data_IF_551162684766
#
_entry.id   IF_551162684766
#
_cell.length_a   1.000
_cell.length_b   1.000
_cell.length_c   1.000
_cell.angle_alpha   90.00
_cell.angle_beta   90.00
_cell.angle_gamma   90.00
#
_symmetry.space_group_name_H-M   'P 1'
#
loop_
_entity.id
_entity.type
_entity.pdbx_description
1 polymer ?
#
# COMPACT_ATOMS: atom_id res chain seq x y z
N UNK A 1 10.93 -7.08 25.99
CA UNK A 1 10.99 -8.50 24.97
C UNK A 1 10.50 -8.46 23.84
N UNK A 2 8.88 -7.66 23.56
CA UNK A 2 8.34 -7.13 22.31
C UNK A 2 8.97 -6.60 21.60
N UNK A 3 9.45 -5.33 22.13
CA UNK A 3 10.11 -4.21 21.31
C UNK A 3 11.79 -5.17 20.59
N UNK A 4 12.65 -5.63 21.27
CA UNK A 4 13.51 -6.54 20.93
C UNK A 4 13.34 -7.64 20.05
N UNK A 5 11.88 -8.68 19.74
CA UNK A 5 11.75 -9.16 18.95
C UNK A 5 11.80 -8.81 17.55
N UNK A 6 10.78 -7.55 17.43
CA UNK A 6 10.72 -6.73 16.61
C UNK A 6 11.54 -6.01 15.92
N UNK A 7 12.52 -5.68 16.51
CA UNK A 7 13.66 -5.48 16.39
C UNK A 7 14.89 -6.26 15.27
N UNK A 8 14.66 -7.18 15.84
CA UNK A 8 15.56 -8.73 15.01
C UNK A 8 14.53 -9.03 14.18
N UNK A 9 13.29 -9.27 13.71
CA UNK A 9 12.88 -9.40 12.69
C UNK A 9 13.05 -8.37 11.15
N UNK A 10 12.79 -7.04 12.53
CA UNK A 10 12.87 -6.11 11.43
C UNK A 10 14.34 -5.85 10.51
N UNK A 11 15.20 -6.47 11.43
CA UNK A 11 16.72 -6.24 10.87
C UNK A 11 16.86 -7.51 9.73
N UNK A 12 15.99 -8.87 10.11
CA UNK A 12 16.34 -10.22 9.34
C UNK A 12 15.98 -9.46 7.68
N UNK A 13 14.32 -8.99 8.52
CA UNK A 13 13.60 -8.52 6.52
C UNK A 13 14.28 -7.48 5.96
N UNK A 14 14.81 -6.04 6.81
CA UNK A 14 14.74 -5.03 6.05
C UNK A 14 16.59 -4.59 6.01
N UNK A 15 17.34 -5.33 7.22
CA UNK A 15 18.61 -5.06 7.51
C UNK A 15 20.04 -5.87 6.27
N UNK A 16 20.50 -4.99 6.33
CA UNK A 16 21.48 -5.73 5.16
C UNK A 16 22.19 -6.90 5.28
N UNK A 17 21.96 -7.93 4.64
CA UNK A 17 22.56 -9.73 4.72
C UNK A 17 23.54 -9.40 4.29
N UNK A 18 24.29 -8.74 3.16
CA UNK A 18 25.41 -8.45 2.55
C UNK A 18 25.43 -7.46 2.07
N UNK A 19 26.78 -6.36 1.72
CA UNK A 19 27.21 -5.25 0.92
C UNK A 19 27.60 -5.53 -0.49
N UNK A 20 26.89 -4.87 -1.01
CA UNK A 20 27.97 -4.75 -2.58
C UNK A 20 28.27 -3.43 -3.10
N UNK A 21 30.07 -3.59 -3.22
CA UNK A 21 30.42 -2.32 -3.70
C UNK A 21 29.78 -1.54 -4.88
N UNK A 22 29.22 -0.59 -4.91
CA UNK A 22 28.57 0.17 -6.78
C UNK A 22 29.02 1.20 -6.53
N UNK A 23 29.37 1.94 -7.44
CA UNK A 23 29.58 3.28 -7.66
C UNK A 23 31.16 3.86 -6.40
N UNK A 24 31.51 2.90 -6.18
CA UNK A 24 32.25 3.42 -5.15
C UNK A 24 31.75 3.68 -3.45
N UNK A 25 30.33 3.36 -3.39
CA UNK A 25 29.82 3.19 -1.91
C UNK A 25 29.19 1.64 -1.97
N UNK A 26 29.44 0.90 -0.60
CA UNK A 26 28.73 -0.06 -0.38
C UNK A 26 26.84 -0.02 -0.09
N UNK A 27 26.79 -0.70 -0.86
CA UNK A 27 24.97 -0.53 -1.01
C UNK A 27 25.05 -1.75 0.01
N UNK A 28 23.77 -1.95 1.11
CA UNK A 28 23.11 -3.33 1.98
C UNK A 28 22.24 -3.88 0.89
N UNK A 29 21.99 -5.24 0.74
CA UNK A 29 21.52 -5.98 0.49
C UNK A 29 20.61 -6.57 1.43
N UNK A 30 18.88 -6.36 1.64
CA UNK A 30 17.95 -6.91 2.49
C UNK A 30 17.28 -8.07 1.90
N UNK A 31 16.91 -8.72 2.41
CA UNK A 31 15.97 -9.95 2.25
C UNK A 31 14.56 -9.74 1.44
N UNK A 32 14.23 -8.28 1.54
CA UNK A 32 13.06 -7.91 1.13
C UNK A 32 13.77 -7.19 -0.34
N UNK A 33 14.41 -7.06 -0.98
CA UNK A 33 15.17 -6.15 -1.95
C UNK A 33 15.32 -7.53 -2.77
N UNK A 34 15.64 -8.68 -2.58
CA UNK A 34 15.89 -10.30 -2.95
C UNK A 34 14.88 -10.54 -3.42
N UNK A 35 13.64 -10.51 -2.41
CA UNK A 35 12.38 -11.35 -2.80
C UNK A 35 11.77 -10.05 -3.80
N UNK A 36 11.93 -8.87 -3.75
CA UNK A 36 10.70 -7.72 -4.52
C UNK A 36 10.81 -7.55 -6.16
N UNK A 37 12.48 -7.46 -6.08
CA UNK A 37 12.65 -7.21 -7.42
C UNK A 37 12.98 -7.94 -8.24
N UNK A 38 13.58 -9.44 -7.93
CA UNK A 38 13.54 -10.34 -8.74
C UNK A 38 12.15 -10.72 -9.17
N UNK A 39 11.35 -10.81 -8.34
CA UNK A 39 9.66 -11.28 -8.42
C UNK A 39 9.33 -10.86 -9.40
N UNK A 40 9.46 -9.22 -9.03
CA UNK A 40 8.76 -8.23 -10.28
C UNK A 40 9.34 -7.87 -11.55
N UNK A 41 10.43 -8.57 -11.57
CA UNK A 41 11.15 -8.96 -12.87
C UNK A 41 11.02 -9.76 -13.59
N UNK A 42 10.61 -11.12 -12.79
CA UNK A 42 10.11 -12.07 -13.23
C UNK A 42 8.63 -12.41 -13.65
N UNK A 43 7.73 -11.56 -13.18
CA UNK A 43 6.36 -11.49 -13.53
C UNK A 43 6.01 -10.62 -14.38
N UNK A 44 6.73 -9.40 -14.96
CA UNK A 44 7.12 -8.58 -15.71
C UNK A 44 7.46 -9.42 -16.93
N UNK A 45 8.41 -10.12 -17.06
CA UNK A 45 9.05 -10.98 -18.30
C UNK A 45 7.31 -11.80 -18.68
N UNK A 46 7.34 -12.71 -17.62
CA UNK A 46 6.63 -14.31 -17.60
C UNK A 46 5.03 -12.95 -18.15
N UNK A 47 5.06 -11.75 -17.73
CA UNK A 47 3.35 -11.51 -18.47
C UNK A 47 3.30 -10.53 -19.45
N UNK A 48 4.38 -10.79 -20.30
CA UNK A 48 5.28 -9.81 -21.42
C UNK A 48 4.76 -8.34 -21.56
N UNK A 49 5.54 -7.95 -20.09
CA UNK A 49 5.48 -6.27 -19.50
C UNK A 49 3.37 -5.81 -20.01
N UNK A 50 2.69 -6.73 -19.21
CA UNK A 50 1.73 -6.60 -19.17
C UNK A 50 0.98 -5.20 -18.83
N UNK A 51 1.53 -4.41 -17.73
CA UNK A 51 1.20 -3.17 -17.71
C UNK A 51 0.88 -2.46 -19.27
N UNK A 52 2.20 -2.42 -19.78
CA UNK A 52 2.40 -1.50 -21.38
C UNK A 52 1.36 -1.86 -21.93
N UNK A 53 1.37 -3.90 -22.06
CA UNK A 53 0.47 -4.48 -23.34
C UNK A 53 -1.22 -4.44 -23.44
N UNK A 54 -1.35 -4.46 -22.29
CA UNK A 54 -3.00 -4.17 -21.44
C UNK A 54 -2.97 -2.98 -21.00
N UNK A 55 -2.46 -1.99 -21.33
CA UNK A 55 -2.76 -0.64 -20.88
C UNK A 55 -4.35 0.22 -21.72
N UNK A 56 -4.52 -0.54 -22.52
CA UNK A 56 -5.54 0.05 -23.41
C UNK A 56 -7.11 -0.75 -23.00
N UNK A 57 -6.51 -2.17 -22.44
CA UNK A 57 -7.58 -3.07 -21.64
C UNK A 57 -7.86 -2.62 -20.51
N UNK A 58 -6.96 -2.07 -19.52
CA UNK A 58 -7.44 -1.77 -17.96
C UNK A 58 -8.08 -0.44 -18.21
N UNK A 59 -8.02 0.42 -19.26
CA UNK A 59 -9.22 1.69 -19.40
C UNK A 59 -10.20 1.28 -20.18
N UNK A 60 -10.48 0.67 -20.96
CA UNK A 60 -11.95 0.08 -21.56
C UNK A 60 -12.57 -0.37 -19.93
N UNK A 61 -12.12 -1.63 -19.24
CA UNK A 61 -12.40 -2.07 -17.89
C UNK A 61 -12.83 -1.11 -17.21
N UNK A 62 -12.27 0.08 -17.26
CA UNK A 62 -12.98 1.31 -15.99
C UNK A 62 -14.12 1.26 -16.91
N UNK A 63 -14.67 1.39 -18.32
CA UNK A 63 -16.47 1.60 -18.94
C UNK A 63 -17.07 0.97 -18.29
N UNK A 64 -16.72 -0.29 -18.48
CA UNK A 64 -17.51 -1.70 -18.20
C UNK A 64 -18.83 -1.42 -16.87
N UNK A 65 -20.17 -1.69 -17.74
CA UNK A 65 -21.24 -1.29 -16.84
C UNK A 65 -21.33 -3.07 -15.59
N UNK A 66 -22.18 -3.17 -14.86
CA UNK A 66 -22.19 -4.21 -14.22
C UNK A 66 -23.02 -5.27 -14.85
N UNK A 67 -22.62 -6.34 -14.34
CA UNK A 67 -23.12 -7.51 -15.27
C UNK A 67 -24.69 -8.26 -14.81
N UNK A 68 -24.81 -7.73 -13.28
CA UNK A 68 -26.03 -7.79 -12.67
C UNK A 68 -25.77 -6.59 -11.49
N UNK A 69 -27.59 -6.63 -11.22
CA UNK A 69 -27.56 -5.38 -10.39
C UNK A 69 -26.81 -5.77 -8.87
N UNK A 70 -26.41 -6.44 -8.57
CA UNK A 70 -25.79 -6.81 -7.01
C UNK A 70 -24.10 -6.91 -7.56
N UNK A 71 -23.95 -7.00 -8.43
CA UNK A 71 -22.45 -6.85 -8.76
C UNK A 71 -21.93 -5.77 -8.67
N UNK A 72 -20.52 -5.73 -8.34
CA UNK A 72 -19.31 -4.74 -8.43
C UNK A 72 -19.11 -4.36 -9.93
N UNK A 73 -19.47 -2.87 -10.74
CA UNK A 73 -18.50 -2.83 -12.12
C UNK A 73 -17.12 -2.48 -11.59
N UNK A 74 -16.45 -3.28 -12.94
CA UNK A 74 -15.15 -3.04 -13.08
C UNK A 74 -14.47 -1.78 -12.61
N UNK A 75 -15.18 -0.51 -12.28
CA UNK A 75 -14.48 0.35 -12.05
C UNK A 75 -15.24 0.83 -10.25
N UNK A 76 -16.18 0.28 -10.29
CA UNK A 76 -16.39 0.24 -8.77
C UNK A 76 -15.17 -0.43 -7.75
N UNK A 77 -14.61 -1.76 -8.41
CA UNK A 77 -13.87 -2.63 -7.73
C UNK A 77 -12.56 -2.16 -7.97
N UNK A 78 -12.30 -0.88 -8.95
CA UNK A 78 -10.93 -0.07 -8.78
C UNK A 78 -10.94 1.01 -7.90
N UNK A 79 -12.41 1.63 -7.88
CA UNK A 79 -12.40 2.11 -6.58
C UNK A 79 -11.79 1.75 -5.39
N UNK A 80 -13.06 0.80 -4.91
CA UNK A 80 -12.48 -0.22 -3.57
C UNK A 80 -11.17 -0.15 -3.38
N UNK A 81 -10.46 -1.01 -4.05
CA UNK A 81 -9.16 -1.21 -4.29
C UNK A 81 -7.83 -0.30 -4.69
N UNK A 82 -8.44 0.58 -4.75
CA UNK A 82 -7.72 2.14 -4.86
C UNK A 82 -8.08 2.87 -3.62
N UNK A 83 -9.68 2.89 -3.13
CA UNK A 83 -9.65 3.01 -1.95
C UNK A 83 -8.58 3.10 -0.77
N UNK A 84 -8.40 1.44 -1.13
CA UNK A 84 -7.56 1.40 0.32
C UNK A 84 -6.00 1.56 0.19
N UNK A 85 -6.08 1.72 -1.33
CA UNK A 85 -4.33 2.21 -1.87
C UNK A 85 -4.46 3.69 -1.65
N UNK A 86 -5.19 4.37 -2.52
CA UNK A 86 -4.74 6.16 -2.66
C UNK A 86 -5.67 6.63 -0.98
N UNK A 87 -4.31 6.12 -0.21
CA UNK A 87 -4.43 6.79 1.53
C UNK A 87 -3.41 6.98 2.23
N UNK A 88 -3.71 6.64 3.22
CA UNK A 88 -2.45 7.78 3.55
C UNK A 88 -1.27 7.53 3.50
N UNK A 89 -0.77 6.32 2.91
CA UNK A 89 0.07 5.87 2.29
C UNK A 89 1.22 6.88 1.08
N UNK A 90 0.54 7.36 0.37
CA UNK A 90 0.68 8.19 -0.42
C UNK A 90 1.06 9.59 0.06
N UNK A 91 1.00 10.08 1.58
CA UNK A 91 1.23 11.09 1.72
C UNK A 91 2.20 10.72 2.94
N UNK A 92 1.90 10.04 4.04
CA UNK A 92 2.63 9.32 5.02
C UNK A 92 4.01 8.58 4.31
N UNK A 93 3.97 7.68 3.63
CA UNK A 93 5.03 6.83 3.19
C UNK A 93 5.98 7.63 2.41
N UNK A 94 5.41 8.56 1.18
CA UNK A 94 6.13 9.05 0.69
C UNK A 94 7.12 10.47 1.36
N UNK A 95 6.68 10.76 2.13
CA UNK A 95 7.33 12.11 3.13
C UNK A 95 8.62 11.42 3.73
N UNK A 96 7.78 9.67 4.45
CA UNK A 96 9.13 8.74 4.85
C UNK A 96 10.26 8.33 3.87
N UNK A 97 9.55 8.58 2.58
CA UNK A 97 10.68 8.02 1.41
C UNK A 97 11.46 9.40 1.42
N UNK A 98 10.86 10.18 1.39
CA UNK A 98 11.97 11.85 0.69
C UNK A 98 13.00 12.36 2.00
N UNK A 99 12.41 11.88 3.28
CA UNK A 99 12.48 12.32 4.90
C UNK A 99 14.45 11.46 4.59
N UNK A 100 13.87 10.22 4.46
CA UNK A 100 14.67 8.97 4.97
C UNK A 100 15.55 8.55 3.80
N UNK A 101 15.66 8.64 2.60
CA UNK A 101 16.08 8.19 1.24
C UNK A 101 16.19 9.25 0.64
N UNK A 102 15.61 10.67 0.22
CA UNK A 102 16.00 11.68 -0.42
C UNK A 102 15.35 11.47 -1.50
N UNK A 103 15.53 12.76 -2.53
CA UNK A 103 14.51 12.72 -3.78
C UNK A 103 14.56 11.72 -4.44
N UNK A 104 15.97 11.21 -4.42
CA UNK A 104 15.79 9.70 -5.36
C UNK A 104 15.42 8.20 -4.88
N UNK A 105 15.03 8.55 -4.02
CA UNK A 105 13.66 7.26 -3.17
C UNK A 105 12.36 7.38 -4.14
N UNK A 106 11.94 8.60 -4.52
CA UNK A 106 11.12 8.27 -5.41
C UNK A 106 11.19 7.73 -6.89
N UNK A 107 12.34 7.82 -7.38
CA UNK A 107 13.04 6.80 -8.53
C UNK A 107 12.34 5.76 -8.53
N UNK A 108 12.84 4.90 -7.03
CA UNK A 108 12.07 3.63 -7.06
C UNK A 108 11.52 3.00 -5.93
N UNK A 109 10.78 4.03 -6.11
CA UNK A 109 9.18 4.09 -6.04
C UNK A 109 8.97 3.58 -7.21
N UNK A 110 9.04 4.52 -8.03
CA UNK A 110 8.29 4.45 -9.67
C UNK A 110 8.94 2.68 -10.43
N UNK A 111 10.42 2.44 -9.82
CA UNK A 111 10.39 1.37 -10.71
C UNK A 111 9.83 -0.33 -9.97
N UNK A 112 9.52 0.08 -8.26
CA UNK A 112 8.76 -0.31 -7.76
C UNK A 112 7.43 -1.17 -8.47
N UNK A 113 6.61 0.35 -8.47
CA UNK A 113 5.14 0.44 -9.27
C UNK A 113 5.33 -0.23 -10.49
N UNK A 114 5.93 -0.11 -11.80
CA UNK A 114 6.16 -0.61 -12.60
C UNK A 114 6.66 -2.12 -12.73
N UNK A 115 7.01 -2.63 -12.09
CA UNK A 115 7.63 -4.21 -11.67
C UNK A 115 6.43 -4.27 -10.63
N UNK A 116 5.70 -4.14 -9.85
CA UNK A 116 4.95 -4.53 -9.22
C UNK A 116 3.73 -4.60 -9.53
N UNK A 117 3.24 -3.77 -10.45
CA UNK A 117 2.34 -3.99 -11.19
C UNK A 117 1.77 -5.56 -11.94
N UNK A 118 2.55 -5.51 -12.75
CA UNK A 118 2.53 -7.41 -13.10
C UNK A 118 2.26 -8.32 -12.05
N UNK A 119 3.02 -8.41 -10.63
CA UNK A 119 3.44 -8.75 -9.60
C UNK A 119 1.53 -8.78 -9.12
N UNK A 120 0.95 -7.59 -9.37
CA UNK A 120 -0.47 -7.27 -8.33
C UNK A 120 -1.26 -8.07 -9.30
N UNK A 121 -1.14 -8.41 -10.60
CA UNK A 121 -1.81 -8.97 -11.74
C UNK A 121 -1.90 -10.49 -11.44
N UNK A 122 -0.68 -11.39 -11.24
CA UNK A 122 -0.99 -12.34 -10.27
C UNK A 122 -1.53 -12.45 -9.78
N UNK A 123 -1.33 -11.71 -8.18
CA UNK A 123 -2.26 -12.26 -7.18
C UNK A 123 -3.36 -12.06 -6.68
N UNK A 124 -3.95 -11.05 -8.12
CA UNK A 124 -5.49 -10.74 -7.88
C UNK A 124 -6.07 -11.78 -9.12
N UNK A 125 -5.65 -12.36 -9.87
CA UNK A 125 -5.91 -13.46 -10.55
C UNK A 125 -6.04 -14.65 -9.91
N UNK A 126 -5.19 -14.89 -8.57
CA UNK A 126 -5.14 -16.35 -7.65
C UNK A 126 -6.33 -15.91 -6.92
N UNK A 127 -6.25 -14.71 -6.64
CA UNK A 127 -7.54 -14.36 -5.32
C UNK A 127 -8.76 -14.91 -6.01
N UNK A 128 -8.45 -13.99 -6.85
CA UNK A 128 -10.16 -14.39 -7.90
C UNK A 128 -10.31 -15.76 -8.12
N UNK A 129 -9.45 -16.65 -8.46
CA UNK A 129 -9.58 -17.86 -8.23
C UNK A 129 -9.73 -18.96 -7.19
N UNK A 130 -9.33 -18.33 -6.43
CA UNK A 130 -9.19 -19.03 -4.96
C UNK A 130 -10.25 -18.58 -3.70
N UNK A 131 -11.35 -17.65 -4.50
CA UNK A 131 -11.95 -16.90 -3.24
C UNK A 131 -12.99 -17.76 -3.11
N UNK A 132 -13.69 -17.54 -1.55
CA UNK A 132 -15.05 -18.38 -1.22
C UNK A 132 -15.98 -17.70 -0.85
N UNK A 133 -17.00 -18.07 -0.72
CA UNK A 133 -18.50 -16.91 -0.30
C UNK A 133 -18.52 -16.41 0.94
N UNK A 134 -18.66 -15.26 1.46
CA UNK A 134 -18.57 -14.80 2.41
C UNK A 134 -19.64 -14.84 3.53
N UNK A 135 -20.01 -15.74 4.65
CA UNK A 135 -21.50 -16.05 4.84
C UNK A 135 -21.87 -14.82 6.18
N UNK A 136 -21.09 -13.92 6.57
CA UNK A 136 -21.16 -12.51 7.35
C UNK A 136 -21.50 -11.55 6.62
N UNK A 137 -20.86 -10.72 5.61
CA UNK A 137 -20.99 -9.95 4.66
C UNK A 137 -21.77 -10.23 3.38
N UNK A 138 -21.82 -10.91 3.23
CA UNK A 138 -22.30 -11.38 1.91
C UNK A 138 -21.26 -11.20 0.60
N UNK A 139 -21.75 -11.55 -0.32
CA UNK A 139 -19.90 -11.62 -1.84
C UNK A 139 -19.50 -12.95 -1.53
N UNK A 140 -18.25 -12.18 -1.84
CA UNK A 140 -16.72 -13.40 -1.45
C UNK A 140 -15.85 -12.58 -0.63
N UNK A 141 -15.41 -13.28 0.27
CA UNK A 141 -14.13 -13.28 0.99
C UNK A 141 -12.82 -14.37 0.12
N UNK A 142 -11.61 -13.76 0.28
CA UNK A 142 -10.23 -14.68 0.02
C UNK A 142 -9.13 -13.89 -0.01
N UNK A 143 -8.00 -14.19 -0.64
CA UNK A 143 -6.57 -13.62 -0.78
C UNK A 143 -5.63 -14.59 -0.44
N UNK A 144 -4.26 -13.81 0.44
CA UNK A 144 -3.53 -15.36 0.01
C UNK A 144 -3.66 -16.11 1.14
N UNK A 145 -3.86 -16.05 2.13
CA UNK A 145 -4.55 -17.02 3.44
C UNK A 145 -4.98 -18.21 2.21
N UNK A 146 -5.87 -18.07 1.18
CA UNK A 146 -6.75 -18.43 0.29
C UNK A 146 -6.22 -19.59 -0.30
N UNK A 147 -5.40 -18.87 -1.78
CA UNK A 147 -4.90 -19.57 -2.26
C UNK A 147 -3.28 -20.49 -1.88
N UNK A 148 -2.36 -19.63 -0.47
CA UNK A 148 -1.49 -20.58 -0.44
C UNK A 148 -1.81 -21.62 0.50
N UNK A 149 -3.49 -21.31 1.23
CA UNK A 149 -3.79 -22.80 1.63
C UNK A 149 -3.66 -23.96 0.48
N UNK A 150 -4.69 -23.54 -0.48
CA UNK A 150 -5.07 -24.64 -1.86
C UNK A 150 -3.38 -25.17 -2.50
N UNK A 151 -2.26 -24.28 -2.38
CA UNK A 151 -1.60 -24.51 -3.30
C UNK A 151 -0.87 -25.53 -1.83
N UNK A 152 -0.66 -25.56 -0.35
CA UNK A 152 0.07 -26.34 0.42
C UNK A 152 -0.70 -27.86 0.49
N UNK A 153 -2.12 -27.51 0.62
CA UNK A 153 -3.14 -28.79 0.34
C UNK A 153 -2.65 -29.45 -0.72
N UNK A 154 -2.28 -29.09 -2.22
CA UNK A 154 -2.50 -29.73 -3.55
C UNK A 154 -0.88 -30.36 -3.36
N UNK A 155 0.08 -29.87 -2.76
CA UNK A 155 1.02 -30.31 -2.78
C UNK A 155 1.67 -31.31 -1.82
N UNK A 156 0.54 -31.50 -0.68
CA UNK A 156 0.83 -32.11 0.19
C UNK A 156 0.16 -33.64 0.42
N UNK A 157 -1.03 -33.40 -0.76
CA UNK A 157 -2.18 -34.43 -1.03
C UNK A 157 -2.98 -34.36 0.13
N UNK A 158 -2.94 -33.45 0.99
CA UNK A 158 -3.15 -33.73 2.36
C UNK A 158 -4.90 -32.66 2.31
N UNK A 159 -5.66 -33.02 3.05
CA UNK A 159 -6.67 -31.70 3.55
C UNK A 159 -6.60 -31.29 4.84
N UNK A 160 -6.22 -29.84 4.68
CA UNK A 160 -5.66 -29.40 6.05
C UNK A 160 -7.14 -28.91 6.92
N UNK A 161 -7.05 -28.97 7.93
CA UNK A 161 -7.76 -27.36 8.33
C UNK A 161 -7.44 -25.41 8.32
N UNK A 162 -6.32 -25.88 8.35
CA UNK A 162 -5.33 -24.58 8.35
C UNK A 162 -3.50 -24.99 7.36
N UNK A 163 -2.90 -24.57 6.71
CA UNK A 163 -1.86 -24.39 6.63
C UNK A 163 -0.98 -23.82 7.62
N UNK A 164 0.18 -23.87 7.49
CA UNK A 164 1.09 -23.33 8.50
C UNK A 164 1.33 -22.00 7.91
N UNK A 165 1.90 -22.24 6.48
CA UNK A 165 2.32 -20.96 6.09
C UNK A 165 1.12 -19.91 5.89
N UNK A 166 -0.29 -20.29 5.67
CA UNK A 166 -1.03 -19.31 5.47
C UNK A 166 -1.66 -18.90 6.27
N UNK A 167 -1.17 -19.79 7.96
CA UNK A 167 -1.50 -19.05 8.97
C UNK A 167 -0.26 -18.19 9.53
N UNK A 168 0.33 -18.00 9.20
CA UNK A 168 1.18 -17.11 9.68
C UNK A 168 1.68 -16.21 8.77
N UNK A 169 0.87 -16.20 7.34
CA UNK A 169 0.45 -14.96 6.26
C UNK A 169 -0.65 -14.26 7.31
N UNK A 170 -1.25 -15.04 7.86
CA UNK A 170 -3.19 -14.55 8.03
C UNK A 170 -2.30 -13.20 9.39
N UNK A 171 -1.47 -14.11 10.50
CA UNK A 171 -1.01 -13.31 11.36
C UNK A 171 -0.33 -12.11 11.44
N UNK A 172 0.50 -12.29 10.17
CA UNK A 172 1.25 -11.28 9.84
C UNK A 172 0.70 -10.09 9.26
N UNK A 173 -0.18 -10.37 8.43
CA UNK A 173 -1.15 -9.46 7.93
C UNK A 173 -1.90 -8.43 8.98
N UNK A 174 -2.28 -9.34 10.49
CA UNK A 174 -3.15 -9.29 11.19
C UNK A 174 -2.44 -7.71 12.02
N UNK A 175 -0.54 -8.33 12.55
CA UNK A 175 0.26 -7.47 12.71
C UNK A 175 -0.09 -6.12 11.83
N UNK A 176 0.80 -6.27 10.67
CA UNK A 176 0.81 -5.47 9.82
C UNK A 176 -0.26 -4.09 9.84
N UNK A 177 -1.56 -4.42 10.06
CA UNK A 177 -2.64 -3.70 10.09
C UNK A 177 -2.67 -3.18 11.56
N UNK A 178 -2.36 -3.89 12.63
CA UNK A 178 -2.03 -3.12 13.95
C UNK A 178 -0.91 -1.76 13.48
N UNK A 179 0.59 -2.27 13.06
CA UNK A 179 1.53 -0.85 12.91
C UNK A 179 0.73 0.11 11.97
N UNK A 180 -0.02 -0.34 10.80
CA UNK A 180 -0.78 0.76 10.37
C UNK A 180 -1.46 1.40 10.87
N UNK A 181 -2.41 0.72 11.52
CA UNK A 181 -3.41 1.85 12.44
C UNK A 181 -2.74 3.05 13.54
N UNK A 182 -1.42 2.32 13.82
CA UNK A 182 -0.81 3.71 14.53
C UNK A 182 -0.13 4.98 13.80
N UNK A 183 0.73 4.10 12.62
CA UNK A 183 0.83 5.28 12.12
C UNK A 183 -0.28 6.43 11.41
N UNK A 184 -1.46 5.56 11.03
CA UNK A 184 -2.53 6.55 10.82
C UNK A 184 -2.80 7.62 11.88
N UNK A 185 -3.43 7.42 13.20
CA UNK A 185 -3.33 7.94 14.30
C UNK A 185 -2.01 8.95 14.70
N UNK A 186 -0.88 8.68 14.44
CA UNK A 186 0.43 9.22 14.28
C UNK A 186 0.57 10.75 13.66
N UNK A 187 0.25 10.14 12.44
CA UNK A 187 0.36 11.26 11.43
C UNK A 187 -0.81 12.15 11.34
N UNK A 188 -1.90 11.97 12.12
CA UNK A 188 -3.59 12.64 11.54
C UNK A 188 -3.11 13.52 13.42
N UNK A 189 -2.93 13.06 14.29
CA UNK A 189 -2.55 14.16 15.38
C UNK A 189 -1.59 14.81 15.20
N UNK A 190 -0.16 14.44 14.98
CA UNK A 190 1.07 15.47 14.36
C UNK A 190 0.62 16.62 13.32
N UNK A 191 -0.60 16.31 12.45
CA UNK A 191 -1.32 17.26 11.26
C UNK A 191 -1.63 18.37 12.11
N UNK A 192 -2.67 17.82 13.21
CA UNK A 192 -3.62 18.33 13.81
C UNK A 192 -3.36 19.35 14.55
N UNK A 193 -1.64 19.58 15.20
CA UNK A 193 -1.17 19.61 16.32
C UNK A 193 -0.56 20.79 15.58
N UNK A 194 -0.19 20.71 14.38
CA UNK A 194 0.71 22.04 13.83
C UNK A 194 -0.46 22.80 12.85
N UNK A 195 -1.63 22.57 12.64
CA UNK A 195 -2.62 22.95 11.72
C UNK A 195 -3.53 23.76 12.73
N UNK A 196 -3.67 23.16 13.76
CA UNK A 196 -4.65 23.78 14.54
C UNK A 196 -4.57 23.86 16.19
N UNK A 197 -3.13 23.93 16.59
CA UNK A 197 -2.25 23.75 17.61
C UNK A 197 -3.37 22.99 18.90
N UNK A 198 -4.48 21.75 18.53
CA UNK A 198 -4.70 20.81 18.88
C UNK A 198 -4.02 19.90 19.96
N UNK A 199 -3.83 19.75 20.97
CA UNK A 199 -2.67 18.34 21.48
C UNK A 199 -3.05 17.16 21.07
N UNK A 200 -2.34 16.52 20.70
CA UNK A 200 -2.53 15.22 19.61
C UNK A 200 -3.35 13.95 20.74
N UNK A 201 -3.46 13.97 22.18
CA UNK A 201 -4.41 13.23 22.38
C UNK A 201 -5.66 13.38 22.78
N UNK A 202 -6.24 14.87 22.46
CA UNK A 202 -7.53 15.26 21.81
C UNK A 202 -7.94 14.84 20.33
N UNK A 203 -7.22 15.13 19.86
CA UNK A 203 -6.86 14.36 17.97
C UNK A 203 -7.14 12.80 18.01
N UNK A 204 -6.34 12.53 18.91
CA UNK A 204 -6.22 11.26 19.38
C UNK A 204 -7.61 10.22 19.67
N UNK A 205 -8.17 11.01 20.56
CA UNK A 205 -9.48 10.33 21.58
C UNK A 205 -10.55 10.87 20.29
N UNK A 206 -10.61 12.07 19.71
CA UNK A 206 -12.01 12.13 18.77
C UNK A 206 -11.75 11.30 17.29
N UNK A 207 -10.65 11.05 17.05
CA UNK A 207 -10.16 10.51 15.70
C UNK A 207 -10.44 8.42 16.21
N UNK A 208 -10.30 8.25 17.61
CA UNK A 208 -10.81 6.93 17.70
C UNK A 208 -12.30 6.63 17.99
N UNK A 209 -12.96 7.54 18.55
CA UNK A 209 -14.21 7.50 18.91
C UNK A 209 -15.25 7.63 17.50
N UNK A 210 -14.56 8.45 16.58
CA UNK A 210 -15.17 8.35 15.49
C UNK A 210 -15.05 7.32 14.54
N UNK A 211 -13.98 6.69 14.53
CA UNK A 211 -13.81 5.47 14.02
C UNK A 211 -14.51 4.25 14.69
N UNK A 212 -14.51 4.01 15.73
CA UNK A 212 -15.44 3.55 16.45
C UNK A 212 -17.06 3.53 16.50
N UNK A 213 -17.57 5.01 16.15
CA UNK A 213 -18.96 4.89 15.50
C UNK A 213 -18.98 3.96 13.86
N UNK A 214 -18.05 4.22 13.38
CA UNK A 214 -17.92 3.59 12.23
C UNK A 214 -17.86 2.08 12.09
N UNK A 215 -16.73 1.64 12.80
CA UNK A 215 -16.29 0.49 12.35
C UNK A 215 -17.28 -0.47 12.82
N UNK A 216 -17.47 -0.35 14.23
CA UNK A 216 -18.48 -1.17 15.02
C UNK A 216 -19.63 -1.45 14.72
N UNK A 217 -20.40 -0.95 13.40
CA UNK A 217 -21.57 -1.36 12.89
C UNK A 217 -20.97 -2.48 12.04
N UNK A 218 -22.21 -3.12 11.85
CA UNK A 218 -22.19 -4.46 11.15
C UNK A 218 -21.85 -4.42 9.47
N UNK A 219 -22.79 -3.04 9.22
CA UNK A 219 -22.46 -2.72 7.68
C UNK A 219 -21.54 -1.38 7.61
N UNK A 220 -20.71 -1.42 7.90
CA UNK A 220 -20.04 -0.04 8.11
C UNK A 220 -18.94 0.27 6.06
N UNK A 221 -19.66 0.74 5.15
CA UNK A 221 -19.75 2.02 4.62
C UNK A 221 -18.45 1.72 3.75
N UNK A 222 -18.85 0.33 2.83
CA UNK A 222 -17.70 0.64 1.12
C UNK A 222 -18.31 1.57 0.72
N UNK A 223 -20.20 1.99 0.68
CA UNK A 223 -20.33 3.42 -0.13
C UNK A 223 -20.03 4.54 0.18
N UNK A 224 -19.49 4.80 1.63
CA UNK A 224 -18.43 6.12 1.81
C UNK A 224 -17.09 6.29 1.28
N UNK A 225 -16.58 5.23 1.22
CA UNK A 225 -15.33 5.06 0.29
C UNK A 225 -15.76 5.03 -1.31
N UNK A 226 -16.29 4.74 -1.64
CA UNK A 226 -16.65 4.97 -3.43
C UNK A 226 -16.94 6.31 -3.36
N UNK A 227 -17.20 7.19 -2.47
CA UNK A 227 -17.70 8.95 -2.97
C UNK A 227 -16.22 9.65 -2.59
N UNK A 228 -15.99 8.99 -1.42
CA UNK A 228 -14.87 10.12 -0.78
C UNK A 228 -13.46 9.92 -1.19
N UNK A 229 -12.99 8.84 -1.33
CA UNK A 229 -11.75 8.77 -2.21
C UNK A 229 -11.99 8.82 -3.46
N UNK A 230 -12.53 9.16 -4.22
CA UNK A 230 -12.40 9.48 -5.55
C UNK A 230 -11.93 11.28 -5.91
N UNK A 231 -13.22 11.80 -5.11
CA UNK A 231 -13.48 13.25 -4.66
C UNK A 231 -11.92 13.48 -4.13
N UNK A 232 -11.33 12.90 -3.08
CA UNK A 232 -9.91 13.11 -2.10
C UNK A 232 -8.96 13.37 -3.64
N UNK A 233 -8.61 12.39 -4.03
CA UNK A 233 -7.77 11.55 -5.22
C UNK A 233 -8.06 12.89 -6.37
N UNK A 234 -8.99 13.57 -6.77
CA UNK A 234 -9.02 14.32 -7.82
C UNK A 234 -8.57 15.49 -7.04
N UNK A 235 -9.05 15.94 -5.84
CA UNK A 235 -9.03 17.50 -5.42
C UNK A 235 -7.40 17.58 -5.00
N UNK A 236 -6.85 16.55 -3.95
CA UNK A 236 -5.31 16.56 -4.47
C UNK A 236 -4.36 16.67 -5.50
N UNK A 237 -5.24 15.87 -6.84
CA UNK A 237 -4.07 15.98 -7.86
C UNK A 237 -4.40 17.04 -8.31
N UNK A 238 -5.59 17.92 -8.23
CA UNK A 238 -5.77 18.98 -9.05
C UNK A 238 -5.07 20.22 -8.78
N UNK A 239 -4.90 20.18 -7.21
CA UNK A 239 -4.27 21.25 -6.50
C UNK A 239 -2.39 20.71 -6.83
N UNK A 240 -1.77 19.48 -6.73
CA UNK A 240 -0.83 19.43 -6.83
C UNK A 240 -0.62 20.06 -8.28
N UNK A 241 -1.07 19.55 -9.07
CA UNK A 241 -1.39 19.85 -10.99
C UNK A 241 -1.06 21.47 -11.01
N UNK A 242 -1.57 22.43 -9.92
CA UNK A 242 -1.61 24.01 -10.03
C UNK A 242 -0.12 24.15 -9.39
N UNK A 243 -0.04 23.64 -8.16
CA UNK A 243 1.87 23.81 -7.51
C UNK A 243 2.49 23.71 -8.54
N UNK A 244 2.48 22.72 -9.40
CA UNK A 244 3.13 22.42 -10.80
C UNK A 244 3.48 23.16 -11.40
N UNK A 245 2.35 23.61 -12.09
CA UNK A 245 2.25 24.79 -13.21
C UNK A 245 2.84 26.16 -12.74
N UNK A 246 2.76 26.12 -11.62
CA UNK A 246 3.39 27.61 -11.23
C UNK A 246 4.82 27.69 -10.85
N UNK A 247 5.15 26.23 -10.23
CA UNK A 247 6.92 26.04 -10.16
C UNK A 247 7.38 25.44 -11.45
N UNK A 248 6.64 25.40 -12.85
CA UNK A 248 7.21 24.79 -14.00
C UNK A 248 8.49 24.77 -14.47
N UNK A 249 9.36 26.22 -14.43
CA UNK A 249 10.69 26.15 -14.51
C UNK A 249 11.76 25.36 -13.16
N UNK A 250 11.27 25.10 -12.59
CA UNK A 250 12.05 24.27 -11.40
C UNK A 250 11.92 22.71 -11.51
N UNK A 251 11.04 22.09 -12.70
CA UNK A 251 11.38 21.16 -12.84
C UNK A 251 12.66 20.03 -13.27
N UNK A 252 12.68 20.85 -14.43
CA UNK A 252 13.48 19.97 -14.54
C UNK A 252 15.40 19.99 -13.27
N UNK A 253 15.21 20.86 -12.53
CA UNK A 253 15.98 20.80 -11.54
C UNK A 253 15.72 19.68 -10.56
N UNK A 254 14.05 19.20 -10.77
CA UNK A 254 13.51 18.91 -9.27
C UNK A 254 13.81 17.02 -10.20
N UNK A 255 13.95 17.02 -11.35
CA UNK A 255 13.90 15.90 -12.17
C UNK A 255 15.24 15.44 -12.21
N UNK A 256 16.37 16.06 -12.02
CA UNK A 256 17.46 16.30 -12.42
C UNK A 256 18.03 15.36 -10.90
N UNK A 257 17.59 16.26 -10.06
CA UNK A 257 17.72 16.10 -8.45
C UNK A 257 17.82 14.52 -8.30
N UNK A 258 16.13 14.09 -8.68
CA UNK A 258 15.57 12.71 -8.59
C UNK A 258 16.66 11.46 -9.10
N UNK A 259 16.78 11.72 -10.22
CA UNK A 259 17.87 10.80 -11.13
C UNK A 259 19.12 10.83 -10.52
N UNK A 260 19.98 11.77 -10.39
CA UNK A 260 21.27 11.67 -9.34
C UNK A 260 21.25 11.54 -8.30
N UNK A 261 20.52 11.54 -7.37
CA UNK A 261 20.50 10.94 -5.94
C UNK A 261 20.06 9.75 -5.90
N UNK A 262 19.29 9.30 -7.14
CA UNK A 262 18.55 7.63 -7.50
C UNK A 262 19.92 6.68 -7.78
N UNK A 263 20.88 7.19 -8.22
CA UNK A 263 21.97 6.64 -8.48
C UNK A 263 23.69 7.10 -7.75
N UNK A 264 23.48 7.87 -6.62
CA UNK A 264 24.23 7.64 -5.93
C UNK A 264 25.39 8.78 -6.47
N UNK A 265 24.99 9.98 -7.59
CA UNK A 265 25.76 10.43 -7.94
C UNK A 265 25.83 12.09 -7.46
N UNK A 266 24.73 11.97 -6.50
CA UNK A 266 24.52 12.83 -5.51
C UNK A 266 24.07 12.12 -4.46
N UNK A 267 24.62 13.04 -3.13
CA UNK A 267 24.58 12.22 -1.40
C UNK A 267 23.57 13.01 -1.05
N UNK A 268 22.13 12.17 -1.03
CA UNK A 268 21.10 13.07 -0.57
C UNK A 268 21.20 13.25 0.91
N UNK A 269 21.08 11.51 1.08
CA UNK A 269 21.15 11.50 3.11
C UNK A 269 22.61 10.77 3.21
N UNK A 270 22.80 10.77 4.58
CA UNK A 270 24.08 10.21 5.42
C UNK A 270 24.25 8.65 5.57
N UNK A 271 23.24 7.78 4.48
CA UNK A 271 23.27 6.52 4.61
C UNK A 271 23.55 6.16 2.83
N UNK A 272 23.72 7.12 2.22
CA UNK A 272 24.16 6.86 0.50
C UNK A 272 23.13 6.27 -0.36
N UNK A 273 23.51 5.88 -1.57
CA UNK A 273 22.98 4.39 -2.47
C UNK A 273 22.27 4.00 -1.99
N UNK A 274 22.93 3.02 -1.08
CA UNK A 274 21.80 1.72 -0.21
C UNK A 274 20.38 2.34 0.70
N UNK A 275 20.48 3.61 1.35
CA UNK A 275 19.51 4.03 2.04
C UNK A 275 18.49 4.89 1.02
N UNK A 276 18.99 5.09 -0.19
CA UNK A 276 17.70 6.00 -1.06
C UNK A 276 16.61 4.89 -1.92
N UNK A 277 17.64 3.78 -1.88
CA UNK A 277 17.50 2.39 -2.83
C UNK A 277 16.14 1.79 -2.05
N UNK A 278 16.88 1.15 -0.53
CA UNK A 278 16.20 0.58 0.59
C UNK A 278 14.56 1.42 0.56
N UNK A 279 14.73 2.21 1.16
CA UNK A 279 13.60 3.81 0.94
C UNK A 279 13.01 3.71 0.08
N UNK A 280 12.90 3.63 -1.07
CA UNK A 280 12.16 3.78 -1.98
C UNK A 280 11.61 2.85 -2.67
N UNK A 281 12.23 1.63 -1.92
CA UNK A 281 11.48 0.10 -2.54
C UNK A 281 10.50 -0.50 -1.39
N UNK A 282 10.62 0.15 -0.13
CA UNK A 282 9.92 -0.26 1.26
C UNK A 282 8.83 0.71 1.20
N UNK A 283 9.30 1.72 0.59
CA UNK A 283 7.92 3.28 0.27
C UNK A 283 6.71 2.62 -0.68
N UNK A 284 7.27 2.47 -1.58
CA UNK A 284 7.11 2.08 -2.82
C UNK A 284 6.08 0.64 -2.17
N UNK A 285 6.66 -0.33 -2.00
CA UNK A 285 5.32 -1.26 -1.31
C UNK A 285 4.73 -0.86 -0.23
N UNK A 286 4.86 -0.06 0.98
CA UNK A 286 3.90 -0.02 1.15
C UNK A 286 2.86 1.13 0.74
N UNK A 287 2.68 1.74 -0.22
CA UNK A 287 2.30 2.43 -0.68
C UNK A 287 1.08 1.88 -1.74
N UNK A 288 1.59 0.69 -3.03
CA UNK A 288 1.13 0.12 -3.83
C UNK A 288 0.65 -0.98 -3.36
N UNK A 289 1.79 -2.03 -2.53
CA UNK A 289 0.70 -3.02 -1.99
C UNK A 289 1.24 -4.05 -2.97
N UNK A 290 2.35 -3.88 -3.91
CA UNK A 290 2.05 -4.95 -4.86
C UNK A 290 3.44 -6.16 -4.62
N UNK A 291 2.87 -7.72 -4.15
CA UNK A 291 3.85 -8.34 -3.90
C UNK A 291 3.69 -8.60 -2.76
N UNK A 292 2.64 -7.54 -1.38
CA UNK A 292 2.28 -7.81 -0.12
C UNK A 292 1.66 -9.19 0.16
N UNK A 293 0.74 -9.03 -0.92
CA UNK A 293 -0.54 -9.96 -0.13
C UNK A 293 -2.04 -9.52 0.09
N UNK A 294 -1.57 -8.14 0.10
CA UNK A 294 -2.91 -7.28 1.39
C UNK A 294 -4.11 -6.56 0.19
N UNK A 295 -3.56 -5.70 -0.91
CA UNK A 295 -4.85 -5.92 -1.83
C UNK A 295 -5.04 -6.88 -2.32
N UNK A 296 -5.04 -8.19 -2.75
CA UNK A 296 -5.34 -9.69 -3.46
C UNK A 296 -7.33 -9.83 -2.36
N UNK A 297 -6.87 -9.62 -1.22
CA UNK A 297 -8.02 -9.70 -0.30
C UNK A 297 -9.32 -8.64 -0.29
N UNK A 298 -9.35 -7.81 -1.59
CA UNK A 298 -9.76 -6.77 -1.86
C UNK A 298 -10.48 -7.22 -3.20
N UNK A 299 -9.22 -7.48 -4.41
CA UNK A 299 -9.88 -8.41 -5.19
C UNK A 299 -10.09 -9.67 -5.36
N UNK A 300 -10.45 -10.31 -4.17
CA UNK A 300 -10.98 -11.52 -3.84
C UNK A 300 -12.73 -11.28 -3.65
N UNK A 301 -13.23 -10.15 -3.21
CA UNK A 301 -14.34 -9.76 -3.01
C UNK A 301 -14.93 -9.32 -3.60
N UNK A 302 -14.40 -8.79 -5.11
CA UNK A 302 -14.76 -8.96 -6.44
C UNK A 302 -15.99 -9.80 -6.93
N UNK A 303 -17.14 -9.22 -7.21
CA UNK A 303 -18.27 -10.04 -8.11
C UNK A 303 -17.65 -10.27 -9.74
N UNK A 304 -16.34 -11.04 -10.13
CA UNK A 304 -16.22 -10.96 -11.47
C UNK A 304 -16.39 -12.52 -11.68
N UNK A 305 -17.13 -12.68 -12.92
CA UNK A 305 -17.37 -14.21 -13.43
C UNK A 305 -15.91 -14.46 -14.05
N UNK A 306 -14.85 -13.77 -14.12
CA UNK A 306 -13.45 -14.12 -15.21
C UNK A 306 -12.72 -13.83 -14.21
N UNK A 307 -12.01 -14.73 -13.77
CA UNK A 307 -10.89 -14.23 -12.73
C UNK A 307 -9.68 -13.51 -13.07
N UNK A 308 -9.43 -13.22 -14.07
CA UNK A 308 -8.61 -12.40 -15.12
C UNK A 308 -8.85 -11.30 -15.11
N UNK A 309 -10.60 -10.69 -15.33
CA UNK A 309 -10.66 -9.40 -15.64
C UNK A 309 -10.57 -8.52 -14.26
N UNK A 310 -10.01 -8.72 -13.11
CA UNK A 310 -9.56 -7.60 -11.76
C UNK A 310 -8.21 -8.10 -11.85
N UNK A 311 -7.50 -8.67 -12.40
CA UNK A 311 -5.75 -8.20 -12.52
C UNK A 311 -5.52 -7.01 -13.07
N UNK A 312 -5.93 -7.15 -14.53
CA UNK A 312 -5.60 -5.59 -14.89
C UNK A 312 -6.20 -4.52 -13.83
N UNK A 313 -7.10 -4.29 -13.75
CA UNK A 313 -7.57 -3.38 -12.24
C UNK A 313 -6.83 -3.43 -11.97
N UNK A 314 -6.52 -4.59 -10.84
CA UNK A 314 -5.33 -4.15 -9.71
C UNK A 314 -4.04 -3.70 -10.08
N UNK A 315 -3.28 -4.09 -11.72
CA UNK A 315 -2.07 -3.47 -12.14
C UNK A 315 -2.54 -2.26 -12.25
N UNK A 316 -3.34 -1.49 -13.08
CA UNK A 316 -3.61 0.32 -12.98
C UNK A 316 -3.57 1.15 -11.97
N UNK A 317 -4.48 -0.19 -10.79
CA UNK A 317 -4.45 0.98 -9.38
C UNK A 317 -3.06 1.15 -8.69
N UNK A 318 -1.77 -0.13 -9.12
CA UNK A 318 -0.66 0.06 -8.49
C UNK A 318 -0.11 1.44 -9.25
N UNK A 319 -0.29 1.68 -10.63
CA UNK A 319 0.18 2.54 -11.52
C UNK A 319 0.03 4.10 -11.19
N UNK A 320 -1.20 4.17 -10.64
CA UNK A 320 -2.12 5.32 -10.47
C UNK A 320 -1.83 5.84 -9.30
N UNK A 321 -1.88 4.48 -7.82
CA UNK A 321 -1.03 4.91 -6.64
C UNK A 321 -0.04 6.11 -7.02
N UNK A 322 0.93 4.88 -7.15
CA UNK A 322 2.17 5.20 -7.35
C UNK A 322 2.96 6.04 -8.17
N UNK A 323 2.87 5.79 -9.67
CA UNK A 323 3.16 6.69 -10.49
C UNK A 323 2.54 8.59 -10.55
N UNK A 324 1.01 8.54 -9.82
CA UNK A 324 0.55 9.28 -10.22
C UNK A 324 0.52 10.11 -8.34
N UNK A 325 -0.47 9.81 -7.90
CA UNK A 325 -0.08 10.30 -6.10
C UNK A 325 0.81 10.44 -5.64
N UNK A 326 1.73 9.28 -5.60
CA UNK A 326 2.71 9.38 -4.75
C UNK A 326 3.96 10.47 -5.36
N UNK A 327 3.86 10.60 -6.52
CA UNK A 327 4.44 11.74 -7.63
C UNK A 327 3.81 12.72 -6.87
N UNK A 328 2.46 13.12 -6.70
CA UNK A 328 1.95 14.40 -6.37
C UNK A 328 2.95 14.82 -5.03
N UNK A 329 2.46 14.09 -3.69
CA UNK A 329 3.34 14.20 -2.88
C UNK A 329 4.68 14.83 -2.80
N UNK A 330 5.29 13.70 -3.31
CA UNK A 330 6.72 13.96 -3.51
C UNK A 330 7.26 15.38 -4.27
N UNK A 331 6.53 16.18 -5.21
CA UNK A 331 6.45 17.11 -5.94
C UNK A 331 6.49 18.51 -5.18
N UNK A 332 5.47 17.93 -4.39
CA UNK A 332 4.71 19.38 -3.27
C UNK A 332 6.18 19.54 -2.31
N UNK A 333 6.57 18.66 -2.09
CA UNK A 333 8.28 18.53 -1.07
C UNK A 333 9.44 18.98 -1.73
N UNK A 334 9.86 18.41 -2.81
CA UNK A 334 10.96 18.71 -3.83
C UNK A 334 10.40 19.92 -5.07
N UNK A 335 9.34 20.71 -4.84
CA UNK A 335 9.79 22.02 -5.81
C UNK A 335 9.93 23.13 -4.58
N UNK A 336 9.87 22.54 -3.56
CA UNK A 336 10.30 23.67 -1.90
C UNK A 336 12.14 23.75 -1.62
N UNK A 337 12.73 25.17 -1.92
CA UNK A 337 14.21 24.99 -1.58
C UNK A 337 14.61 23.91 -0.38
N UNK A 338 15.73 23.05 -0.74
CA UNK A 338 16.37 22.49 0.12
C UNK A 338 16.53 22.93 2.10
N UNK A 339 16.81 23.99 1.98
CA UNK A 339 17.36 24.62 3.18
C UNK A 339 15.64 25.15 3.81
N UNK A 340 14.53 24.87 3.40
CA UNK A 340 13.63 25.06 4.12
C UNK A 340 12.98 23.79 4.69
N UNK A 341 13.28 23.11 4.12
CA UNK A 341 12.96 21.26 4.36
C UNK A 341 13.86 20.34 5.09
N UNK A 342 15.31 20.41 5.13
CA UNK A 342 16.37 19.91 5.36
C UNK A 342 16.23 19.78 6.99
N UNK A 343 16.08 18.30 7.12
CA UNK A 343 16.05 17.43 8.60
C UNK A 343 14.81 17.69 9.03
N UNK A 344 13.66 17.82 8.19
CA UNK A 344 12.34 18.21 8.62
C UNK A 344 11.91 16.22 8.25
N UNK A 345 11.16 15.81 9.54
CA UNK A 345 10.54 14.44 9.13
C UNK A 345 9.37 14.62 9.28
N UNK A 346 8.65 13.41 8.83
CA UNK A 346 7.07 13.01 9.02
C UNK A 346 5.77 13.99 8.44
N UNK A 347 5.02 14.92 9.11
CA UNK A 347 4.22 15.72 8.42
C UNK A 347 4.71 17.37 9.04
N UNK A 348 5.67 17.42 9.52
CA UNK A 348 6.63 18.76 9.76
C UNK A 348 7.48 19.15 7.99
N UNK A 349 7.82 17.89 7.37
CA UNK A 349 7.73 18.17 6.41
C UNK A 349 7.07 18.55 5.32
N UNK A 350 5.88 17.85 5.01
CA UNK A 350 5.00 17.91 3.88
C UNK A 350 4.34 19.56 4.40
N UNK A 351 4.00 19.82 5.58
CA UNK A 351 2.76 20.66 6.02
C UNK A 351 3.77 22.26 5.60
N UNK A 352 5.17 22.18 6.27
CA UNK A 352 6.05 23.13 5.79
C UNK A 352 6.42 23.70 4.13
N UNK A 353 5.89 22.31 3.50
CA UNK A 353 6.35 22.72 2.24
C UNK A 353 5.17 22.89 2.01
N UNK A 354 3.56 22.59 2.12
CA UNK A 354 2.35 23.05 1.81
C UNK A 354 2.37 24.82 2.15
N UNK A 355 2.99 25.25 3.58
CA UNK A 355 3.00 26.22 3.83
C UNK A 355 3.85 27.16 2.82
N UNK A 356 4.92 26.82 1.83
CA UNK A 356 5.62 27.45 0.97
C UNK A 356 4.86 27.98 -0.02
N UNK A 357 4.24 26.63 -0.88
CA UNK A 357 3.38 27.12 -1.75
C UNK A 357 1.88 27.87 -1.55
N UNK A 358 1.04 27.78 -0.38
CA UNK A 358 -0.18 27.99 -0.57
C UNK A 358 -0.09 28.79 1.27
N UNK A 359 0.51 29.40 2.06
CA UNK A 359 0.74 29.52 2.91
C UNK A 359 -0.07 28.76 4.27
N UNK A 360 -0.75 29.45 5.45
CA UNK A 360 -1.32 28.82 6.07
C UNK A 360 -2.75 27.84 5.51
N UNK A 361 -3.27 28.06 4.39
CA UNK A 361 -4.34 27.34 3.86
C UNK A 361 -3.73 26.16 3.34
N UNK A 362 -2.36 25.86 3.05
CA UNK A 362 -2.04 24.43 2.68
C UNK A 362 -1.81 23.52 3.66
N UNK A 363 -1.43 24.16 4.76
CA UNK A 363 -1.00 23.48 6.11
C UNK A 363 -2.56 22.62 6.58
N UNK A 364 -3.71 23.59 6.65
CA UNK A 364 -4.70 22.96 7.00
C UNK A 364 -5.40 21.99 6.19
N UNK A 365 -5.18 22.10 4.45
CA UNK A 365 -5.31 21.64 3.48
C UNK A 365 -5.16 20.11 3.82
N UNK A 366 -3.52 19.84 3.94
CA UNK A 366 -2.79 18.83 4.40
C UNK A 366 -3.49 18.11 5.64
N UNK A 367 -4.16 18.82 6.66
CA UNK A 367 -4.22 18.18 7.79
C UNK A 367 -5.90 17.23 7.64
N UNK A 368 -6.50 18.13 6.65
CA UNK A 368 -8.26 17.60 6.02
C UNK A 368 -7.78 16.33 5.26
N UNK A 369 -7.12 16.44 4.66
CA UNK A 369 -6.63 15.71 3.23
C UNK A 369 -6.80 14.30 4.01
N UNK A 370 -5.29 14.19 4.97
CA UNK A 370 -4.81 13.33 5.63
C UNK A 370 -5.75 12.41 6.19
N UNK A 371 -6.08 13.43 7.13
CA UNK A 371 -7.39 12.71 8.22
C UNK A 371 -8.20 11.97 7.72
N UNK A 372 -8.97 12.65 6.15
CA UNK A 372 -9.72 11.93 5.02
C UNK A 372 -8.95 10.45 4.76
N UNK A 373 -7.74 10.51 3.44
CA UNK A 373 -7.00 9.87 3.33
C UNK A 373 -6.51 8.33 4.11
N UNK A 374 -6.46 8.82 5.85
CA UNK A 374 -6.24 7.91 7.15
C UNK A 374 -7.54 7.03 7.63
N UNK A 375 -8.61 8.07 7.51
CA UNK A 375 -9.75 7.38 7.43
C UNK A 375 -9.97 6.10 6.35
N UNK A 376 -10.19 6.88 5.43
CA UNK A 376 -10.26 5.61 4.02
C UNK A 376 -9.08 4.29 4.23
N UNK A 377 -7.95 4.60 4.58
CA UNK A 377 -6.85 3.41 4.91
C UNK A 377 -7.40 2.60 6.09
N UNK A 378 -7.33 3.20 7.19
CA UNK A 378 -8.46 2.54 8.59
C UNK A 378 -9.37 1.59 7.94
N UNK A 379 -10.47 1.79 7.32
CA UNK A 379 -11.68 1.26 6.65
C UNK A 379 -11.23 -0.24 6.15
N UNK A 380 -10.06 0.39 4.85
CA UNK A 380 -9.51 -0.55 4.04
C UNK A 380 -8.71 -1.71 4.55
N UNK A 381 -7.91 -1.29 5.38
CA UNK A 381 -6.97 -2.42 6.10
C UNK A 381 -8.13 -3.16 7.02
N UNK A 382 -9.25 -2.55 7.61
CA UNK A 382 -9.71 -3.46 8.36
C UNK A 382 -10.86 -4.71 7.26
N UNK A 383 -10.81 -4.09 6.06
CA UNK A 383 -11.56 -4.88 5.10
C UNK A 383 -10.78 -5.86 4.76
N UNK A 384 -9.39 -5.96 4.75
CA UNK A 384 -8.21 -6.95 4.58
C UNK A 384 -8.39 -8.20 5.33
N UNK A 385 -8.40 -7.16 6.84
CA UNK A 385 -8.55 -8.07 7.59
C UNK A 385 -9.52 -9.24 8.31
N UNK A 386 -10.67 -8.50 7.59
CA UNK A 386 -11.58 -9.06 7.97
C UNK A 386 -11.69 -11.07 7.21
N UNK A 387 -10.99 -11.51 5.80
CA UNK A 387 -10.01 -12.45 5.50
C UNK A 387 -9.37 -13.37 6.23
N UNK A 388 -8.83 -12.34 6.76
CA UNK A 388 -7.46 -13.67 7.29
C UNK A 388 -8.02 -13.60 8.45
N UNK A 389 -8.87 -12.89 9.54
CA UNK A 389 -9.27 -13.73 10.98
C UNK A 389 -10.90 -14.31 10.45
N UNK A 390 -10.91 -14.37 9.02
CA UNK A 390 -12.21 -15.38 9.29
C UNK A 390 -11.78 -16.95 8.69
N UNK A 391 -10.22 -16.96 8.24
CA UNK A 391 -9.21 -17.62 7.87
C UNK A 391 -8.86 -18.20 9.38
N UNK A 392 -8.48 -17.79 10.11
CA UNK A 392 -7.37 -18.31 11.57
C UNK A 392 -8.77 -18.87 12.62
N UNK A 393 -9.53 -18.25 12.71
CA UNK A 393 -10.67 -17.84 13.69
C UNK A 393 -11.68 -18.80 13.11
N UNK A 394 -12.26 -18.67 11.70
CA UNK A 394 -13.87 -19.05 11.24
C UNK A 394 -14.47 -17.35 11.21
N UNK A 395 -15.91 -17.70 10.55
CA UNK A 395 -16.74 -17.18 10.24
C UNK A 395 -17.74 -16.52 11.73
N UNK A 396 -16.91 -15.80 12.24
CA UNK A 396 -18.37 -15.23 13.80
C UNK A 396 -17.76 -14.04 14.00
N UNK A 397 -18.86 -13.11 14.34
CA UNK A 397 -19.23 -11.88 14.34
C UNK A 397 -17.57 -11.25 15.59
N UNK A 398 -17.63 -11.77 16.96
CA UNK A 398 -17.15 -11.53 18.03
C UNK A 398 -16.06 -12.00 17.24
N UNK A 399 -15.19 -12.70 16.74
CA UNK A 399 -13.74 -12.72 16.34
C UNK A 399 -13.51 -11.06 15.71
N UNK A 400 -14.17 -11.08 14.23
CA UNK A 400 -14.49 -9.73 13.44
C UNK A 400 -14.30 -8.50 14.60
N UNK A 401 -15.43 -8.53 15.50
CA UNK A 401 -15.51 -7.27 16.52
C UNK A 401 -14.03 -7.20 17.43
N UNK A 402 -13.77 -8.47 17.91
CA UNK A 402 -12.61 -8.57 18.75
C UNK A 402 -11.43 -7.81 17.70
N UNK A 403 -10.89 -8.09 16.90
CA UNK A 403 -10.04 -7.77 15.75
C UNK A 403 -10.02 -6.13 15.61
N UNK A 404 -11.52 -5.72 15.46
CA UNK A 404 -11.79 -4.11 15.33
C UNK A 404 -11.65 -3.20 16.74
N UNK A 405 -11.67 -3.72 17.52
CA UNK A 405 -11.05 -3.12 19.02
C UNK A 405 -9.71 -3.21 19.03
N UNK A 406 -8.55 -4.11 19.19
CA UNK A 406 -7.60 -4.20 18.67
C UNK A 406 -7.07 -3.39 18.07
N UNK A 407 -7.63 -3.19 16.71
CA UNK A 407 -7.30 -1.88 15.97
C UNK A 407 -7.58 -0.73 16.33
N UNK A 408 -8.46 -0.06 16.89
CA UNK A 408 -9.18 1.30 17.72
C UNK A 408 -8.05 0.76 18.76
N UNK A 409 -7.64 0.11 19.59
CA UNK A 409 -6.71 0.28 20.93
C UNK A 409 -5.28 0.54 20.38
N UNK A 410 -4.93 -0.17 19.06
CA UNK A 410 -3.60 0.42 18.19
C UNK A 410 -3.35 1.82 17.48
N UNK A 411 -5.19 2.25 17.26
CA UNK A 411 -5.43 3.40 17.10
C UNK A 411 -5.04 4.67 17.84
N UNK A 412 -5.38 4.19 18.90
CA UNK A 412 -5.47 4.92 20.33
C UNK A 412 -3.82 5.16 20.97
N UNK A 413 -2.98 4.34 20.40
CA UNK A 413 -1.82 4.00 21.17
C UNK A 413 -0.63 4.69 19.76
N UNK A 414 -1.22 4.76 18.92
CA UNK A 414 0.11 5.04 17.96
C UNK A 414 -0.16 6.78 17.98
N UNK A 415 -1.43 7.33 18.31
CA UNK A 415 -1.16 8.98 18.41
C UNK A 415 -0.72 9.26 19.64
N UNK A 416 -0.08 8.88 20.57
CA UNK A 416 0.83 9.05 21.77
C UNK A 416 1.75 8.43 21.26
N UNK A 417 2.38 8.19 20.65
CA UNK A 417 3.81 7.39 20.14
C UNK A 417 4.65 8.55 19.27
N UNK A 418 5.86 7.50 19.37
CA UNK A 418 6.75 8.74 18.94
C UNK A 418 6.97 8.23 17.57
N UNK A 419 7.04 9.22 16.10
CA UNK A 419 6.81 8.68 14.96
C UNK A 419 7.88 7.92 14.34
N UNK A 420 9.25 7.62 14.87
CA UNK A 420 9.90 6.44 14.44
C UNK A 420 9.30 5.04 14.98
N UNK A 421 8.72 4.57 16.11
CA UNK A 421 8.48 3.93 16.75
C UNK A 421 7.18 2.87 15.74
N UNK A 422 6.24 3.97 15.74
CA UNK A 422 4.84 3.33 14.88
C UNK A 422 5.50 2.51 13.47
N UNK A 423 6.34 3.28 13.08
CA UNK A 423 6.41 2.30 11.36
C UNK A 423 6.73 0.73 12.04
N UNK A 424 8.32 -0.05 13.02
CA UNK A 424 8.80 -0.64 12.87
C UNK A 424 7.79 -2.07 13.13
N UNK A 425 6.43 -1.47 13.64
CA UNK A 425 5.42 -2.85 13.48
C UNK A 425 4.62 -3.02 12.30
N UNK A 426 4.30 -1.86 11.41
CA UNK A 426 3.82 -1.74 9.90
C UNK A 426 4.80 -2.95 9.11
N UNK A 427 5.53 -2.08 9.25
CA UNK A 427 7.38 -2.70 8.29
C UNK A 427 7.36 -4.52 8.35
N UNK A 428 7.50 -4.78 9.74
CA UNK A 428 7.62 -6.20 10.05
C UNK A 428 6.49 -6.51 9.62
N UNK A 429 5.17 -6.51 9.84
CA UNK A 429 4.10 -7.13 9.13
C UNK A 429 3.92 -6.99 7.81
N UNK A 430 4.19 -6.12 7.17
CA UNK A 430 4.20 -6.29 5.60
C UNK A 430 5.14 -6.53 4.76
N UNK A 431 6.68 -7.27 5.77
CA UNK A 431 7.42 -8.08 5.36
C UNK A 431 7.61 -9.83 5.50
N UNK A 432 6.91 -9.80 6.38
CA UNK A 432 6.37 -10.90 6.72
C UNK A 432 5.21 -11.76 6.00
N UNK A 433 4.24 -10.49 5.60
CA UNK A 433 3.35 -11.28 4.21
C UNK A 433 4.32 -11.62 2.88
N UNK A 434 4.94 -10.36 2.62
CA UNK A 434 5.67 -10.95 1.45
C UNK A 434 6.29 -11.64 1.38
N UNK A 435 7.16 -12.16 2.70
CA UNK A 435 7.53 -13.30 2.41
C UNK A 435 6.96 -14.86 1.98
N UNK A 436 6.23 -14.46 2.90
CA UNK A 436 4.85 -15.85 2.76
C UNK A 436 4.27 -15.55 1.54
N UNK A 437 3.76 -14.88 0.82
CA UNK A 437 3.36 -14.41 -0.56
C UNK A 437 4.36 -14.54 -1.87
N UNK A 438 4.96 -13.68 -1.93
CA UNK A 438 6.10 -14.28 -3.01
C UNK A 438 6.56 -15.68 -3.10
N UNK A 439 7.14 -16.45 -1.98
CA UNK A 439 7.34 -17.71 -1.52
C UNK A 439 6.25 -18.34 -2.53
N UNK A 440 4.99 -18.31 -2.49
CA UNK A 440 3.92 -19.15 -3.55
C UNK A 440 3.82 -18.60 -4.21
N UNK A 441 3.75 -17.38 -5.07
CA UNK A 441 3.51 -16.99 -6.15
C UNK A 441 4.14 -17.27 -7.48
N UNK A 442 5.51 -17.62 -6.72
CA UNK A 442 6.60 -18.30 -7.80
C UNK A 442 5.75 -19.14 -8.43
N UNK A 443 5.69 -20.65 -7.80
CA UNK A 443 4.87 -22.07 -8.26
C UNK A 443 3.63 -21.84 -8.68
N UNK A 444 2.85 -21.01 -8.28
CA UNK A 444 1.60 -20.59 -8.84
C UNK A 444 1.34 -19.83 -9.74
N UNK A 445 2.60 -19.37 -10.08
CA UNK A 445 2.62 -18.34 -11.59
C UNK A 445 1.79 -18.99 -12.70
N UNK A 446 2.04 -20.36 -12.81
CA UNK A 446 2.13 -21.06 -13.81
C UNK A 446 0.31 -20.65 -14.31
N UNK A 447 -0.29 -20.99 -13.03
CA UNK A 447 -1.99 -21.00 -13.42
C UNK A 447 -2.50 -19.68 -13.40
N UNK A 448 -1.83 -18.03 -13.13
CA UNK A 448 -2.19 -17.25 -12.96
C UNK A 448 -1.62 -16.67 -14.73
N UNK A 449 -0.89 -17.41 -15.31
CA UNK A 449 -0.30 -16.99 -16.68
C UNK A 449 -1.23 -18.20 -17.43
N UNK A 450 -1.72 -19.20 -17.19
CA UNK A 450 -2.89 -19.87 -17.97
C UNK A 450 -3.91 -18.92 -18.41
N UNK A 451 -4.59 -18.92 -16.92
CA UNK A 451 -5.75 -17.90 -16.79
C UNK A 451 -5.68 -16.72 -18.08
N UNK A 452 -4.55 -15.97 -17.80
CA UNK A 452 -4.47 -14.63 -18.59
C UNK A 452 -3.85 -15.36 -20.20
N UNK A 453 -3.62 -17.00 -20.93
CA UNK A 453 -3.68 -16.58 -21.85
C UNK A 453 -5.01 -17.13 -22.56
N UNK A 454 -5.84 -17.42 -21.43
CA UNK A 454 -7.05 -17.89 -21.83
C UNK A 454 -8.22 -16.42 -22.00
N UNK A 455 -7.46 -15.73 -21.29
CA UNK A 455 -8.38 -14.30 -21.44
C UNK A 455 -7.89 -13.12 -23.30
N UNK A 456 -6.96 -13.82 -22.99
CA UNK A 456 -5.90 -13.05 -24.41
C UNK A 456 -6.98 -14.24 -25.66
N UNK A 457 -7.11 -15.24 -25.78
CA UNK A 457 -7.46 -16.31 -26.79
C UNK A 457 -9.49 -15.55 -27.00
N UNK A 458 -10.13 -15.52 -25.62
CA UNK A 458 -11.14 -15.16 -26.29
C UNK A 458 -11.57 -13.71 -26.25
N UNK A 459 -10.55 -12.84 -26.15
CA UNK A 459 -10.57 -11.61 -26.68
C UNK A 459 -10.29 -11.48 -28.10
N UNK A 460 -9.79 -12.21 -29.06
CA UNK A 460 -9.08 -12.46 -30.33
C UNK A 460 -10.30 -13.64 -31.02
N UNK A 461 -11.56 -14.00 -29.54
CA UNK A 461 -12.66 -14.49 -31.14
C UNK A 461 -13.96 -13.47 -30.75
#
# INVERSE_FOLDING_TARGET
>A
MITKLIEIVYAFLWGDLFTLPVMGSSVGISLMLLLLIPAGIYFTIRTRLLPVRLFSDMMKALKEKKETPDSLSSFQTLIISTATRVGMGNLVGVVAAVSLGGAGAVFWMWVTALLGASTAFVEAALAQKYKEPDPLYGGYHGGPAYYIHHFVEAKTGKTLRHSLTASLFSISGLICWCGISQVISNSVSSAFANAFRVPPIVTTILLVLLAAVIVLRKNATIKVLDIMVPIMAVGFFLLTLFIILVNLPKLPSVFSRIFSEAFGMRQAVSGGFGAVLMNGVKRGLFSNEAGSGSAPCAAAAAQSKDPVRTGPTQSLGVLIDTIVICSCTAMIMLLVPEELTSGLTGMDLLQTAMQYHLGYAGVIFIAVTLALFSFSTFIGILFYARSNVAYLFGNRWCYQTAYKVLALIMLFIGGLEQYTVVWDLGDVGIGLMTLFNIAVLYPMSKEALELLKQYEENKNL
#
